data_IF_879602592502
#
_entry.id   IF_879602592502
#
_cell.length_a   1.000
_cell.length_b   1.000
_cell.length_c   1.000
_cell.angle_alpha   90.00
_cell.angle_beta   90.00
_cell.angle_gamma   90.00
#
_symmetry.space_group_name_H-M   'P 1'
#
loop_
_entity.id
_entity.type
_entity.pdbx_description
1 polymer ?
#
# COMPACT_ATOMS: atom_id res chain seq x y z
N UNK A 1 6.57 14.84 -30.68
CA UNK A 1 7.07 13.78 -30.21
C UNK A 1 6.64 12.90 -29.23
N UNK A 2 6.52 11.87 -29.44
CA UNK A 2 5.94 10.47 -28.67
C UNK A 2 7.05 10.20 -27.69
N UNK A 3 6.43 10.38 -26.20
CA UNK A 3 7.51 10.44 -25.06
C UNK A 3 7.95 8.71 -25.08
N UNK A 4 9.23 8.46 -25.27
CA UNK A 4 9.47 7.20 -24.99
C UNK A 4 9.24 6.45 -23.62
N UNK A 5 9.03 5.74 -23.09
CA UNK A 5 8.79 5.33 -22.12
C UNK A 5 10.31 4.69 -21.26
N UNK A 6 11.32 4.78 -22.08
CA UNK A 6 11.84 4.06 -21.73
C UNK A 6 13.48 5.32 -21.28
N UNK A 7 13.10 6.66 -21.56
CA UNK A 7 13.52 7.54 -21.73
C UNK A 7 13.25 8.40 -19.73
N UNK A 8 11.73 8.04 -20.07
CA UNK A 8 11.09 8.16 -18.43
C UNK A 8 11.47 7.13 -17.51
N UNK A 9 11.43 6.01 -17.38
CA UNK A 9 12.30 4.81 -16.82
C UNK A 9 13.83 5.36 -16.74
N UNK A 10 15.04 5.29 -17.70
CA UNK A 10 16.02 6.04 -17.08
C UNK A 10 16.19 7.32 -16.10
N UNK A 11 15.41 8.15 -16.61
CA UNK A 11 15.41 9.24 -15.59
C UNK A 11 14.89 8.74 -14.08
N UNK A 12 13.92 7.72 -13.93
CA UNK A 12 13.68 7.06 -12.56
C UNK A 12 14.49 6.93 -12.19
N UNK A 13 15.45 6.12 -12.91
CA UNK A 13 16.48 5.41 -12.05
C UNK A 13 17.45 6.13 -11.79
N UNK A 14 17.88 7.26 -12.43
CA UNK A 14 19.05 8.16 -11.96
C UNK A 14 18.20 8.86 -10.86
N UNK A 15 16.88 9.32 -11.08
CA UNK A 15 16.17 9.56 -9.75
C UNK A 15 16.24 8.59 -8.49
N UNK A 16 16.36 7.40 -8.67
CA UNK A 16 16.53 6.60 -7.54
C UNK A 16 17.77 6.83 -7.00
N UNK A 17 18.79 6.78 -7.48
CA UNK A 17 20.64 6.68 -7.30
C UNK A 17 20.78 7.79 -6.25
N UNK A 18 19.93 8.88 -6.69
CA UNK A 18 20.33 10.30 -6.07
C UNK A 18 19.15 10.60 -4.89
N UNK A 19 18.52 9.83 -4.45
CA UNK A 19 17.62 10.36 -3.56
C UNK A 19 17.73 9.41 -2.26
N UNK A 20 17.82 9.70 -0.91
CA UNK A 20 18.27 9.38 0.35
C UNK A 20 17.16 9.40 1.44
N UNK A 21 16.08 9.58 0.96
CA UNK A 21 14.90 9.63 1.50
C UNK A 21 13.94 7.75 1.25
N UNK A 22 13.93 7.27 1.92
CA UNK A 22 13.65 5.87 1.81
C UNK A 22 12.02 5.55 1.53
N UNK A 23 11.18 6.69 1.93
CA UNK A 23 10.22 6.94 1.16
C UNK A 23 10.21 7.14 0.00
N UNK A 24 11.03 8.25 -0.07
CA UNK A 24 10.69 8.72 -1.88
C UNK A 24 11.83 7.41 -2.68
N UNK A 25 12.50 6.81 -2.58
CA UNK A 25 13.12 5.77 -2.91
C UNK A 25 12.38 4.69 -3.09
N UNK A 26 11.39 3.93 -1.71
CA UNK A 26 10.21 2.91 -2.43
C UNK A 26 9.33 3.38 -3.20
N UNK A 27 8.56 4.70 -2.96
CA UNK A 27 7.71 5.22 -4.16
C UNK A 27 8.51 5.14 -5.51
N UNK A 28 9.40 5.53 -6.12
CA UNK A 28 10.04 5.49 -7.16
C UNK A 28 10.33 4.55 -7.51
N UNK A 29 10.82 3.43 -6.75
CA UNK A 29 10.96 1.91 -7.21
C UNK A 29 9.67 1.15 -7.61
N UNK A 30 8.14 0.96 -6.62
CA UNK A 30 7.25 1.26 -7.13
C UNK A 30 6.53 1.90 -8.89
N UNK A 31 6.70 2.92 -9.21
CA UNK A 31 6.32 3.90 -10.11
C UNK A 31 6.85 3.25 -11.41
N UNK A 32 8.67 2.88 -10.95
CA UNK A 32 9.01 2.51 -12.11
C UNK A 32 8.43 0.50 -12.37
N UNK A 33 8.23 -0.21 -11.11
CA UNK A 33 7.70 -1.23 -11.85
C UNK A 33 6.27 -0.81 -12.60
N UNK A 34 5.65 -0.34 -12.17
CA UNK A 34 4.13 0.11 -13.09
C UNK A 34 4.75 0.82 -14.58
N UNK A 35 5.58 1.61 -14.63
CA UNK A 35 6.21 2.03 -15.52
C UNK A 35 6.38 0.71 -16.68
N UNK A 36 7.42 -0.08 -16.42
CA UNK A 36 7.54 -1.50 -16.64
C UNK A 36 6.45 -1.97 -17.17
N UNK A 37 5.04 -2.54 -16.03
CA UNK A 37 3.86 -3.11 -16.34
C UNK A 37 3.26 -2.66 -18.12
N UNK A 38 3.52 -1.23 -17.76
CA UNK A 38 2.61 -0.38 -18.73
C UNK A 38 3.71 -0.34 -20.03
N UNK A 39 4.97 -0.74 -20.24
CA UNK A 39 5.97 -0.61 -21.58
C UNK A 39 5.13 -1.84 -21.76
N UNK A 40 5.56 -3.02 -20.78
CA UNK A 40 5.20 -4.55 -21.59
C UNK A 40 3.50 -4.54 -22.28
N UNK A 41 2.65 -3.96 -21.75
CA UNK A 41 1.24 -3.32 -22.03
C UNK A 41 1.57 -2.44 -23.52
N UNK A 42 2.38 -2.22 -23.82
CA UNK A 42 2.27 -1.13 -25.06
C UNK A 42 1.27 0.10 -25.03
N UNK A 43 1.56 0.44 -23.25
CA UNK A 43 0.14 1.48 -23.12
C UNK A 43 1.12 2.68 -23.72
N UNK A 44 0.60 3.99 -24.16
CA UNK A 44 1.40 5.01 -24.28
C UNK A 44 0.90 6.16 -23.13
N UNK A 45 2.29 6.29 -22.39
CA UNK A 45 1.96 6.87 -21.01
C UNK A 45 3.57 8.36 -21.45
N UNK A 46 2.77 9.82 -20.99
CA UNK A 46 3.44 10.94 -21.37
C UNK A 46 3.85 11.00 -19.87
N UNK A 47 5.32 11.93 -19.89
CA UNK A 47 5.82 12.21 -18.99
C UNK A 47 5.40 13.03 -17.87
N UNK A 48 4.18 13.65 -18.02
CA UNK A 48 3.15 13.97 -16.80
C UNK A 48 2.70 13.06 -15.80
N UNK A 49 1.92 12.18 -16.87
CA UNK A 49 1.80 10.94 -16.41
C UNK A 49 2.81 9.81 -15.44
N UNK A 50 3.50 10.10 -16.16
CA UNK A 50 4.88 9.32 -14.88
C UNK A 50 5.49 10.04 -13.93
N UNK A 51 5.15 11.35 -14.04
CA UNK A 51 5.38 12.36 -12.60
C UNK A 51 4.23 12.22 -11.75
N UNK A 52 3.27 12.10 -11.99
CA UNK A 52 2.07 12.17 -11.61
C UNK A 52 2.22 10.86 -10.22
N UNK A 53 2.38 9.16 -11.11
CA UNK A 53 2.58 7.79 -10.93
C UNK A 53 3.46 8.29 -9.78
N UNK A 54 4.97 8.65 -10.16
CA UNK A 54 5.62 9.25 -8.65
C UNK A 54 5.82 9.53 -7.35
N UNK A 55 4.49 10.45 -8.13
CA UNK A 55 3.82 11.61 -6.38
C UNK A 55 2.67 10.61 -5.82
N UNK A 56 1.97 10.08 -6.75
CA UNK A 56 1.10 9.25 -5.95
C UNK A 56 1.68 7.98 -5.20
N UNK A 57 2.74 7.37 -5.68
CA UNK A 57 3.72 5.87 -5.33
C UNK A 57 4.44 6.36 -3.83
N UNK A 58 4.87 7.99 -3.80
CA UNK A 58 5.34 8.31 -2.57
C UNK A 58 4.80 8.34 -1.27
N UNK A 59 3.25 9.00 -1.72
CA UNK A 59 2.38 9.11 -1.24
C UNK A 59 1.76 7.99 -0.67
N UNK A 60 0.84 7.33 -1.30
CA UNK A 60 0.69 5.63 -0.78
C UNK A 60 1.96 5.28 -0.13
N UNK A 61 3.31 5.75 0.13
CA UNK A 61 4.11 4.77 1.09
C UNK A 61 4.45 5.47 2.39
N UNK A 62 3.99 6.71 1.99
CA UNK A 62 3.78 7.63 3.31
C UNK A 62 3.08 7.26 4.45
N UNK A 63 1.64 7.05 3.85
CA UNK A 63 0.27 6.44 4.37
C UNK A 63 0.64 5.19 4.78
N UNK A 64 0.97 4.08 4.23
CA UNK A 64 1.59 3.26 4.71
C UNK A 64 2.40 2.98 6.32
N UNK A 65 3.34 4.26 6.10
CA UNK A 65 3.98 3.75 7.42
C UNK A 65 3.58 4.48 7.96
N UNK A 66 3.13 5.86 7.79
CA UNK A 66 2.11 6.58 8.45
C UNK A 66 0.85 5.57 9.93
N UNK A 67 0.52 4.90 8.88
CA UNK A 67 -0.24 3.38 9.70
C UNK A 67 0.40 2.73 10.74
N UNK A 68 1.80 2.14 10.05
CA UNK A 68 2.47 1.62 10.65
C UNK A 68 2.92 1.98 11.85
N UNK A 69 3.12 3.02 11.88
CA UNK A 69 3.80 3.87 12.82
C UNK A 69 2.91 4.54 13.67
N UNK A 70 1.61 5.01 13.70
CA UNK A 70 0.73 5.01 14.41
C UNK A 70 0.32 3.56 15.57
N UNK A 71 0.42 2.43 14.70
CA UNK A 71 -0.12 1.18 15.37
C UNK A 71 1.43 0.81 16.05
N UNK A 72 2.76 1.13 15.59
CA UNK A 72 4.01 0.49 16.38
C UNK A 72 4.37 0.50 17.69
N UNK A 73 3.90 1.95 18.09
CA UNK A 73 3.71 2.10 19.89
C UNK A 73 3.33 0.63 20.91
N UNK A 74 2.17 -0.07 19.99
CA UNK A 74 1.66 -1.12 20.42
C UNK A 74 1.97 -2.54 20.41
N UNK A 75 3.06 -2.62 19.16
CA UNK A 75 4.01 -3.59 18.85
C UNK A 75 5.33 -3.78 19.52
N UNK A 76 5.82 -2.46 19.53
CA UNK A 76 7.61 -2.37 19.92
C UNK A 76 7.76 -2.65 21.33
N UNK A 77 7.02 -3.18 22.19
CA UNK A 77 6.92 -3.74 23.38
C UNK A 77 7.40 -5.26 23.40
N UNK A 78 6.82 -5.98 22.70
CA UNK A 78 7.01 -6.93 23.21
C UNK A 78 7.83 -8.42 21.94
N UNK A 79 8.59 -7.73 20.67
CA UNK A 79 8.51 -8.49 19.56
C UNK A 79 9.97 -8.36 19.50
N UNK A 80 10.64 -7.81 20.44
CA UNK A 80 12.05 -7.66 19.52
C UNK A 80 13.11 -9.13 20.37
N UNK A 81 13.22 -10.52 19.92
CA UNK A 81 13.25 -11.47 19.64
C UNK A 81 13.21 -12.80 18.91
N UNK A 82 12.13 -12.77 18.32
CA UNK A 82 11.49 -14.19 18.03
C UNK A 82 11.40 -14.24 16.36
N UNK A 83 12.15 -13.81 15.43
CA UNK A 83 11.81 -14.07 13.96
C UNK A 83 11.17 -14.75 12.97
N UNK A 84 10.89 -15.92 13.85
CA UNK A 84 10.36 -16.83 12.97
C UNK A 84 8.85 -18.04 13.85
N UNK A 85 9.07 -18.10 14.76
CA UNK A 85 8.15 -18.16 15.35
C UNK A 85 6.31 -17.31 15.33
N UNK A 86 7.17 -16.21 15.33
CA UNK A 86 6.01 -14.46 15.28
C UNK A 86 5.53 -14.60 13.91
N UNK A 87 6.40 -15.00 12.81
CA UNK A 87 5.82 -15.15 11.56
C UNK A 87 4.48 -16.05 11.19
N UNK A 88 4.95 -17.38 12.17
CA UNK A 88 3.53 -18.24 11.80
C UNK A 88 2.67 -18.30 12.48
N UNK A 89 2.82 -17.51 13.43
CA UNK A 89 1.49 -17.23 14.60
C UNK A 89 1.11 -15.64 13.97
N UNK A 90 1.62 -14.54 13.46
CA UNK A 90 1.28 -13.59 12.86
C UNK A 90 0.15 -14.19 11.70
N UNK A 91 0.17 -15.23 10.76
CA UNK A 91 -0.25 -15.78 10.05
C UNK A 91 -1.07 -16.04 9.92
N UNK A 92 -1.42 -16.73 11.53
CA UNK A 92 -2.56 -17.72 12.64
C UNK A 92 -3.25 -16.61 12.53
N UNK A 93 -2.99 -15.37 13.45
CA UNK A 93 -3.94 -14.39 13.78
C UNK A 93 -4.79 -13.50 12.64
N UNK A 94 -3.55 -13.44 11.46
CA UNK A 94 -4.35 -12.61 10.13
C UNK A 94 -5.16 -13.54 9.84
N UNK A 95 -5.12 -14.61 9.61
CA UNK A 95 -6.60 -15.86 9.37
C UNK A 95 -7.77 -15.82 9.99
N UNK A 96 -7.17 -15.87 11.40
CA UNK A 96 -8.27 -15.48 12.29
C UNK A 96 -9.17 -14.26 12.23
N UNK A 97 -8.36 -13.24 11.70
CA UNK A 97 -8.91 -12.11 11.72
C UNK A 97 -9.53 -11.56 10.12
N UNK A 98 -9.17 -12.58 9.34
CA UNK A 98 -9.66 -12.76 7.91
C UNK A 98 -11.13 -13.08 7.90
N UNK A 99 -10.76 -14.25 8.80
CA UNK A 99 -12.48 -15.34 9.15
C UNK A 99 -13.77 -14.48 9.82
N UNK A 100 -13.12 -13.69 11.07
CA UNK A 100 -13.78 -13.04 11.66
C UNK A 100 -14.59 -11.95 11.06
N UNK A 101 -14.04 -11.20 10.29
CA UNK A 101 -14.38 -10.16 9.32
C UNK A 101 -15.27 -10.23 8.45
N UNK A 102 -14.81 -11.19 7.64
CA UNK A 102 -15.39 -11.85 6.33
C UNK A 102 -14.42 -11.35 5.19
N UNK A 103 -14.23 -12.27 4.15
CA UNK A 103 -13.22 -12.06 3.50
C UNK A 103 -13.22 -10.49 2.25
N UNK A 104 -14.49 -9.67 2.22
CA UNK A 104 -14.62 -8.16 1.48
C UNK A 104 -13.83 -7.42 2.61
N UNK A 105 -14.31 -7.22 3.56
CA UNK A 105 -14.29 -6.39 5.23
C UNK A 105 -12.70 -6.35 5.02
N UNK A 106 -12.12 -7.73 5.20
CA UNK A 106 -10.78 -8.11 5.60
C UNK A 106 -9.72 -7.45 4.60
N UNK A 107 -10.79 -7.38 2.98
CA UNK A 107 -9.38 -7.46 2.19
C UNK A 107 -9.78 -5.48 2.08
N UNK A 108 -10.36 -5.04 2.22
CA UNK A 108 -10.57 -3.50 2.40
C UNK A 108 -9.76 -2.83 3.77
N UNK A 109 -9.57 -3.67 5.03
CA UNK A 109 -8.59 -3.19 6.18
C UNK A 109 -7.53 -3.63 5.57
N UNK A 110 -7.08 -4.91 4.75
CA UNK A 110 -5.74 -5.36 3.58
C UNK A 110 -5.19 -4.30 2.98
N UNK A 111 -6.16 -3.49 1.92
CA UNK A 111 -6.04 -2.51 0.90
C UNK A 111 -5.99 -1.03 1.86
N UNK A 112 -6.77 -0.63 3.25
CA UNK A 112 -6.08 0.50 4.12
C UNK A 112 -4.44 0.43 4.25
N UNK A 113 -4.20 -0.74 5.00
CA UNK A 113 -2.96 -1.02 5.41
C UNK A 113 -1.22 -0.66 4.69
N UNK A 114 -1.96 -0.82 2.98
CA UNK A 114 -1.17 -0.91 2.04
C UNK A 114 -0.91 0.58 1.35
N UNK A 115 -1.86 1.18 2.43
CA UNK A 115 -1.80 2.77 2.33
C UNK A 115 -2.65 3.27 0.81
N UNK A 116 -3.65 2.87 0.55
CA UNK A 116 -4.93 2.85 -0.28
C UNK A 116 -5.97 4.03 0.58
N UNK A 117 -6.08 4.82 -0.32
CA UNK A 117 -7.20 5.48 0.12
C UNK A 117 -9.14 5.07 -0.02
N UNK A 118 -9.69 5.55 0.79
CA UNK A 118 -11.03 5.04 0.50
C UNK A 118 -11.62 5.53 -0.87
N UNK A 119 -10.91 6.61 -1.13
CA UNK A 119 -11.57 6.87 -3.11
C UNK A 119 -10.96 6.25 -3.98
N UNK A 120 -9.42 5.39 -4.05
CA UNK A 120 -8.77 4.80 -4.29
C UNK A 120 -9.73 3.25 -4.50
N UNK A 121 -9.58 3.11 -3.30
CA UNK A 121 -10.71 1.80 -3.03
C UNK A 121 -12.04 1.99 -3.79
N UNK A 122 -12.79 2.50 -3.85
CA UNK A 122 -14.11 3.15 -3.91
C UNK A 122 -13.87 2.96 -5.33
N UNK A 123 -13.20 3.83 -6.53
CA UNK A 123 -12.87 3.99 -8.05
C UNK A 123 -13.09 2.45 -8.16
N UNK A 124 -11.80 1.50 -7.55
CA UNK A 124 -11.40 0.32 -8.01
C UNK A 124 -13.03 -0.97 -7.45
N UNK A 125 -13.29 -0.42 -6.51
CA UNK A 125 -14.67 -1.89 -5.94
C UNK A 125 -15.94 -1.35 -6.45
N UNK A 126 -15.87 0.51 -6.91
CA UNK A 126 -17.03 0.75 -7.57
C UNK A 126 -18.21 1.06 -6.75
N UNK A 127 -17.90 1.13 -5.09
CA UNK A 127 -17.95 0.82 -3.75
C UNK A 127 -18.28 2.35 -3.41
N UNK A 128 -19.76 3.17 -2.76
CA UNK A 128 -19.42 4.34 -2.36
C UNK A 128 -18.28 4.46 -0.90
N UNK A 129 -17.74 5.47 -1.04
CA UNK A 129 -17.48 6.02 0.81
C UNK A 129 -17.72 5.98 1.36
N UNK A 130 -19.27 5.93 1.59
CA UNK A 130 -19.42 6.49 2.68
C UNK A 130 -19.84 4.72 3.26
N UNK A 131 -20.26 3.59 2.28
CA UNK A 131 -20.12 2.05 2.55
C UNK A 131 -19.03 1.96 3.17
N UNK A 132 -18.10 1.87 2.27
CA UNK A 132 -16.67 1.41 2.68
C UNK A 132 -15.79 1.98 4.01
N UNK A 133 -16.60 3.40 4.73
CA UNK A 133 -16.02 3.68 5.99
C UNK A 133 -17.44 2.68 6.93
N UNK A 134 -18.33 2.88 6.72
CA UNK A 134 -19.17 1.55 7.68
C UNK A 134 -18.04 0.55 7.72
N UNK A 135 -18.11 0.05 6.52
CA UNK A 135 -17.61 -1.23 6.35
C UNK A 135 -16.44 -1.63 7.04
N UNK A 136 -15.22 -0.48 7.03
CA UNK A 136 -13.75 -0.38 7.78
C UNK A 136 -14.20 -0.33 9.84
N UNK A 137 -15.11 0.36 9.82
CA UNK A 137 -15.28 0.67 11.55
C UNK A 137 -15.36 -0.66 11.65
N UNK A 138 -16.75 -1.69 10.70
CA UNK A 138 -17.71 -2.48 11.47
C UNK A 138 -16.34 -3.99 11.91
N UNK A 139 -15.61 -3.47 10.54
CA UNK A 139 -14.10 -4.13 10.71
C UNK A 139 -13.37 -4.46 12.03
N UNK A 140 -12.79 -3.20 11.62
CA UNK A 140 -11.75 -2.94 13.14
C UNK A 140 -12.61 -3.32 14.57
N UNK A 141 -13.80 -3.17 14.63
CA UNK A 141 -14.56 -3.67 16.07
C UNK A 141 -14.76 -4.95 16.51
N UNK A 142 -14.38 -5.34 14.56
CA UNK A 142 -14.42 -7.24 15.29
C UNK A 142 -13.30 -7.48 15.43
N UNK A 143 -12.07 -6.76 14.78
CA UNK A 143 -10.48 -7.12 14.56
C UNK A 143 -10.19 -7.03 16.55
N UNK A 144 -10.45 -6.06 16.85
CA UNK A 144 -10.52 -5.40 18.25
C UNK A 144 -10.74 -6.39 19.43
N UNK A 145 -11.90 -6.81 19.07
CA UNK A 145 -12.38 -7.77 20.13
C UNK A 145 -12.10 -9.28 20.00
N UNK A 146 -11.25 -9.80 18.75
CA UNK A 146 -10.49 -10.99 19.00
C UNK A 146 -8.98 -10.63 19.40
N UNK A 147 -8.74 -9.43 19.29
CA UNK A 147 -7.30 -8.73 20.41
C UNK A 147 -6.94 -8.78 21.82
N UNK A 148 -8.51 -8.60 22.30
CA UNK A 148 -9.00 -8.31 23.90
C UNK A 148 -8.81 -9.79 23.95
#
# INVERSE_FOLDING_TARGET
MDADPWVEYARLQSMLKGTTDAYKAAGIEAAMTDLLDSIAKRRTIDARQVKNLVVNRIGKERRRRAIVYAHSHDIAGEHEGRGVADAAESRIMLQRYAKACGPRDFHLLVRQAQGNTLAEISAETGSPITTLKARAHRARKKVLALAA
#
